data_IF_796996295357
#
_entry.id   IF_796996295357
#
_cell.length_a   1.000
_cell.length_b   1.000
_cell.length_c   1.000
_cell.angle_alpha   90.00
_cell.angle_beta   90.00
_cell.angle_gamma   90.00
#
_symmetry.space_group_name_H-M   'P 1'
#
loop_
_entity.id
_entity.type
_entity.pdbx_description
1 polymer ?
#
# COMPACT_ATOMS: atom_id res chain seq x y z
N UNK A 1 -22.00 -0.14 -25.47
CA UNK A 1 -20.90 -0.96 -25.30
C UNK A 1 -21.48 -2.06 -24.57
N UNK A 2 -21.73 -3.62 -24.88
CA UNK A 2 -21.97 -4.20 -24.18
C UNK A 2 -21.11 -4.73 -22.74
N UNK A 3 -21.44 -5.22 -21.20
CA UNK A 3 -21.09 -5.00 -20.49
C UNK A 3 -19.64 -6.24 -20.35
N UNK A 4 -18.43 -6.01 -20.52
CA UNK A 4 -17.02 -6.94 -20.10
C UNK A 4 -17.80 -7.77 -19.26
N UNK A 5 -17.29 -8.91 -19.43
CA UNK A 5 -17.64 -10.28 -18.19
C UNK A 5 -16.93 -9.62 -16.85
N UNK A 6 -17.33 -9.36 -16.26
CA UNK A 6 -17.51 -8.65 -14.98
C UNK A 6 -16.54 -10.12 -14.56
N UNK A 7 -15.64 -10.24 -14.54
CA UNK A 7 -15.01 -10.94 -13.05
C UNK A 7 -16.05 -10.61 -12.01
N UNK A 8 -17.21 -11.35 -11.53
CA UNK A 8 -17.80 -10.71 -10.55
C UNK A 8 -16.96 -10.78 -9.12
N UNK A 9 -16.95 -9.50 -8.51
CA UNK A 9 -16.63 -9.73 -7.01
C UNK A 9 -16.68 -10.90 -7.01
N UNK A 10 -15.93 -11.94 -6.88
CA UNK A 10 -16.64 -13.38 -6.89
C UNK A 10 -16.47 -13.72 -5.06
N UNK A 11 -18.41 -13.72 -5.17
CA UNK A 11 -18.32 -14.38 -3.49
C UNK A 11 -17.37 -15.94 -3.52
N UNK A 12 -16.30 -15.72 -2.75
CA UNK A 12 -14.83 -16.14 -3.01
C UNK A 12 -14.94 -15.94 -1.04
N UNK A 13 -14.80 -16.44 0.27
CA UNK A 13 -14.90 -15.89 1.48
C UNK A 13 -14.15 -14.63 1.41
N UNK A 14 -14.03 -13.90 2.58
CA UNK A 14 -13.40 -12.60 2.64
C UNK A 14 -11.98 -12.74 3.01
N UNK A 15 -11.28 -12.82 2.32
CA UNK A 15 -9.73 -13.04 1.77
C UNK A 15 -9.53 -11.36 2.14
N UNK A 16 -7.48 -11.18 2.59
CA UNK A 16 -7.04 -12.13 3.16
C UNK A 16 -7.95 -12.68 4.74
N UNK A 17 -7.61 -13.77 5.30
CA UNK A 17 -8.08 -14.85 6.34
C UNK A 17 -8.04 -14.44 7.81
N UNK A 18 -6.40 -13.41 7.54
CA UNK A 18 -5.85 -13.12 8.89
C UNK A 18 -4.82 -12.14 8.37
N UNK A 19 -4.13 -11.94 9.34
CA UNK A 19 -3.01 -10.61 9.35
C UNK A 19 -1.74 -11.31 10.19
N UNK A 20 -0.48 -10.69 9.77
CA UNK A 20 1.27 -11.03 10.29
C UNK A 20 1.53 -9.66 10.42
N UNK A 21 1.94 -9.10 11.70
CA UNK A 21 2.69 -8.07 11.73
C UNK A 21 4.41 -8.10 11.99
N UNK A 22 5.05 -8.19 11.17
CA UNK A 22 6.77 -8.47 11.56
C UNK A 22 6.90 -7.08 11.72
N UNK A 23 7.05 -7.33 13.10
CA UNK A 23 7.63 -6.43 14.04
C UNK A 23 8.73 -5.96 14.27
N UNK A 24 9.77 -4.50 14.11
CA UNK A 24 11.11 -4.55 13.87
C UNK A 24 11.61 -3.39 15.00
N UNK A 25 12.48 -3.35 15.48
CA UNK A 25 13.66 -2.24 15.50
C UNK A 25 13.97 -1.40 14.85
N UNK A 26 14.48 -0.11 15.00
CA UNK A 26 14.94 0.93 13.94
C UNK A 26 16.52 0.23 13.81
N UNK A 27 17.14 -0.47 14.88
CA UNK A 27 18.48 -0.89 14.85
C UNK A 27 18.25 -2.71 13.97
N UNK A 28 17.13 -3.09 13.55
CA UNK A 28 17.27 -4.42 12.70
C UNK A 28 16.52 -5.51 13.30
N UNK A 29 17.06 -5.60 14.67
CA UNK A 29 16.18 -6.90 15.36
C UNK A 29 14.83 -6.88 15.50
N UNK A 30 13.95 -7.94 14.98
CA UNK A 30 12.75 -8.59 14.70
C UNK A 30 11.97 -9.32 16.01
N UNK A 31 11.06 -9.02 16.55
CA UNK A 31 10.44 -9.71 17.65
C UNK A 31 10.13 -11.07 17.09
N UNK A 32 10.34 -11.83 17.23
CA UNK A 32 9.98 -13.38 17.47
C UNK A 32 9.27 -13.65 18.97
N UNK A 33 7.85 -14.48 18.70
CA UNK A 33 7.34 -15.18 19.65
C UNK A 33 7.33 -16.53 19.89
N UNK A 34 7.77 -17.25 20.57
CA UNK A 34 7.48 -19.03 20.87
C UNK A 34 6.30 -18.83 21.31
N UNK A 35 5.86 -20.14 21.05
CA UNK A 35 4.59 -20.51 21.04
C UNK A 35 4.33 -21.84 21.86
N UNK A 36 3.17 -21.24 23.36
CA UNK A 36 3.78 -22.33 24.68
C UNK A 36 2.85 -23.71 24.29
N UNK A 37 2.39 -24.11 22.96
CA UNK A 37 2.18 -25.22 22.74
C UNK A 37 3.08 -26.16 22.05
N UNK A 38 4.42 -25.46 22.36
CA UNK A 38 5.46 -26.19 21.77
C UNK A 38 6.55 -26.57 23.00
N UNK A 39 7.77 -27.62 23.17
CA UNK A 39 7.91 -27.91 24.14
C UNK A 39 9.38 -26.73 24.23
N UNK A 40 9.53 -26.23 25.44
CA UNK A 40 10.49 -24.91 25.65
C UNK A 40 11.73 -25.05 24.74
N UNK A 41 12.16 -26.27 24.12
CA UNK A 41 13.85 -26.13 23.43
C UNK A 41 13.60 -26.22 22.17
N UNK A 42 11.79 -26.29 21.82
CA UNK A 42 12.06 -27.00 20.40
C UNK A 42 11.89 -25.50 19.21
N UNK A 43 12.65 -26.04 18.26
CA UNK A 43 13.15 -25.47 17.15
C UNK A 43 11.91 -25.37 16.22
N UNK A 44 11.10 -26.29 16.83
CA UNK A 44 10.13 -27.58 15.62
C UNK A 44 9.14 -26.42 14.52
N UNK A 45 8.93 -26.85 13.31
CA UNK A 45 8.29 -25.77 12.13
C UNK A 45 6.89 -24.78 13.17
N UNK A 46 6.82 -23.43 13.16
CA UNK A 46 5.74 -22.82 13.80
C UNK A 46 6.13 -22.78 14.87
N UNK A 47 7.41 -23.27 16.01
CA UNK A 47 7.39 -22.78 17.22
C UNK A 47 7.76 -21.14 17.19
N UNK A 48 8.65 -20.54 16.20
CA UNK A 48 8.76 -19.07 16.36
C UNK A 48 8.16 -18.53 15.72
N UNK A 49 7.40 -17.20 15.53
CA UNK A 49 6.31 -16.76 14.62
C UNK A 49 6.45 -15.17 15.29
N UNK A 50 6.57 -13.89 14.26
CA UNK A 50 6.31 -12.89 14.29
C UNK A 50 4.40 -12.87 14.98
N UNK A 51 3.83 -11.85 15.38
CA UNK A 51 2.28 -11.47 16.02
C UNK A 51 1.26 -11.75 14.56
N UNK A 52 0.35 -12.76 14.47
CA UNK A 52 -0.62 -13.19 13.73
C UNK A 52 -1.47 -13.77 14.00
N UNK A 53 -3.35 -13.47 13.11
CA UNK A 53 -4.42 -14.82 14.21
C UNK A 53 -5.44 -13.98 13.05
N UNK A 54 -6.15 -14.80 13.40
CA UNK A 54 -7.45 -14.89 12.42
C UNK A 54 -8.25 -13.20 12.10
N UNK A 55 -8.75 -13.43 10.63
CA UNK A 55 -9.99 -12.40 10.61
C UNK A 55 -11.24 -12.25 10.90
N UNK A 56 -12.12 -11.70 11.55
CA UNK A 56 -13.25 -11.92 12.15
C UNK A 56 -14.30 -11.76 11.08
N UNK A 57 -15.26 -12.14 10.71
CA UNK A 57 -16.02 -11.89 9.61
C UNK A 57 -16.11 -10.19 9.48
N UNK A 58 -16.29 -9.59 8.35
CA UNK A 58 -16.17 -8.24 8.52
C UNK A 58 -15.47 -7.57 8.76
N UNK A 59 -14.27 -7.80 9.70
CA UNK A 59 -13.52 -6.71 9.86
C UNK A 59 -12.45 -6.57 9.20
N UNK A 60 -12.03 -5.16 9.68
CA UNK A 60 -11.08 -4.42 8.28
C UNK A 60 -9.60 -5.08 8.23
N UNK A 61 -8.59 -5.47 7.53
CA UNK A 61 -7.68 -6.15 7.41
C UNK A 61 -6.90 -4.86 8.22
N UNK A 62 -6.62 -3.84 8.21
CA UNK A 62 -5.81 -2.87 9.65
C UNK A 62 -6.15 -3.24 10.94
N UNK A 63 -7.34 -3.22 11.00
CA UNK A 63 -8.25 -3.44 12.35
C UNK A 63 -7.40 -4.86 12.57
N UNK A 64 -7.72 -5.68 12.31
CA UNK A 64 -7.36 -7.23 12.46
C UNK A 64 -5.68 -7.47 12.61
N UNK A 65 -5.07 -6.71 12.05
CA UNK A 65 -3.68 -6.60 11.94
C UNK A 65 -3.14 -5.90 13.59
N UNK A 66 -3.68 -4.93 13.55
CA UNK A 66 -3.47 -3.94 14.90
C UNK A 66 -4.21 -4.66 16.09
N UNK A 67 -5.24 -5.64 15.76
CA UNK A 67 -6.13 -6.46 17.25
C UNK A 67 -5.01 -7.32 17.58
N UNK A 68 -4.43 -8.06 16.36
CA UNK A 68 -3.60 -9.63 16.71
C UNK A 68 -2.43 -9.16 17.58
N UNK A 69 -1.73 -8.17 16.76
CA UNK A 69 -0.64 -7.30 17.63
C UNK A 69 -0.94 -7.11 18.56
N UNK A 70 -1.44 -6.27 19.42
CA UNK A 70 -1.87 -5.96 20.70
C UNK A 70 -2.30 -7.35 21.36
N UNK A 71 -2.88 -8.08 20.99
CA UNK A 71 -3.29 -9.40 21.79
C UNK A 71 -2.43 -10.02 22.15
N UNK A 72 -1.17 -10.55 21.38
CA UNK A 72 -0.16 -10.81 21.44
C UNK A 72 1.29 -10.63 22.11
N UNK A 73 1.32 -9.62 21.89
CA UNK A 73 2.45 -8.68 22.12
C UNK A 73 2.18 -7.52 23.22
N UNK A 74 0.95 -7.08 23.89
CA UNK A 74 0.35 -6.00 24.31
C UNK A 74 0.71 -4.48 23.65
N UNK A 75 1.70 -4.74 22.34
CA UNK A 75 2.18 -2.72 21.80
C UNK A 75 1.20 -2.49 21.39
N UNK A 76 1.38 -1.21 21.32
CA UNK A 76 0.22 -0.04 21.34
C UNK A 76 0.71 0.87 20.30
N UNK A 77 0.01 1.62 19.67
CA UNK A 77 0.58 3.25 18.95
C UNK A 77 1.77 2.69 17.81
N UNK A 78 1.41 1.72 17.58
CA UNK A 78 2.15 1.28 16.01
C UNK A 78 1.92 2.17 15.23
N UNK A 79 2.35 1.93 14.23
CA UNK A 79 1.65 2.01 12.19
C UNK A 79 1.93 0.85 11.56
N UNK A 80 1.37 -0.28 11.43
CA UNK A 80 1.51 -1.22 10.36
C UNK A 80 1.33 -0.78 9.29
N UNK A 81 2.35 -0.97 8.30
CA UNK A 81 2.24 -0.79 6.90
C UNK A 81 2.49 -1.76 5.68
N UNK A 82 1.50 -1.78 4.88
CA UNK A 82 1.53 -2.98 4.37
C UNK A 82 2.87 -3.49 3.62
N UNK A 83 3.21 -5.05 3.22
CA UNK A 83 4.09 -5.66 2.61
C UNK A 83 3.02 -6.28 1.63
N UNK A 84 2.26 -6.88 1.45
CA UNK A 84 1.22 -7.77 0.39
C UNK A 84 -0.45 -8.38 1.52
N UNK A 85 -1.05 -7.37 0.77
CA UNK A 85 -2.24 -7.44 1.04
C UNK A 85 -3.08 -8.68 0.26
N UNK A 86 -2.55 -9.13 -0.74
CA UNK A 86 -2.83 -9.73 -1.88
C UNK A 86 -2.85 -11.22 -1.85
N UNK A 87 -2.52 -11.65 -0.70
CA UNK A 87 -2.36 -13.08 -0.73
C UNK A 87 -3.61 -13.62 0.35
N UNK A 88 -3.65 -14.97 0.09
CA UNK A 88 -4.39 -15.69 1.81
C UNK A 88 -4.57 -14.91 2.92
N UNK A 89 -3.18 -14.29 3.11
CA UNK A 89 -2.60 -14.07 4.47
C UNK A 89 -2.16 -12.45 4.14
N UNK A 90 -2.72 -11.40 5.11
CA UNK A 90 -2.33 -10.50 5.09
C UNK A 90 -0.64 -10.25 5.81
N UNK A 91 0.32 -9.70 4.92
CA UNK A 91 1.69 -9.38 5.74
C UNK A 91 1.81 -7.73 5.69
N UNK A 92 2.04 -7.50 7.13
CA UNK A 92 2.36 -6.06 7.48
C UNK A 92 3.39 -5.94 8.00
N UNK A 93 4.13 -5.27 8.31
CA UNK A 93 5.16 -4.71 9.19
C UNK A 93 5.17 -3.12 9.64
N UNK A 94 5.82 -2.93 10.89
CA UNK A 94 5.82 -1.95 11.74
C UNK A 94 7.41 -1.71 12.56
N UNK A 95 7.20 -0.46 13.22
CA UNK A 95 8.29 -0.32 13.42
C UNK A 95 8.10 -0.03 15.21
N UNK A 96 8.98 -0.82 16.17
CA UNK A 96 8.27 -0.58 17.36
C UNK A 96 9.89 0.26 18.11
N UNK A 97 9.51 1.59 19.02
CA UNK A 97 10.78 2.41 19.66
C UNK A 97 11.40 1.61 20.99
N UNK A 98 12.52 1.93 21.05
CA UNK A 98 13.64 1.13 21.54
C UNK A 98 13.19 0.81 23.17
N UNK A 99 11.84 1.16 23.86
CA UNK A 99 12.01 1.21 25.07
C UNK A 99 10.22 0.49 24.79
N UNK A 100 10.06 -0.05 23.33
CA UNK A 100 8.38 -0.56 23.69
C UNK A 100 9.03 -1.99 24.71
N UNK A 101 7.60 -2.47 25.63
CA UNK A 101 7.46 -3.54 26.30
C UNK A 101 6.61 -4.86 25.80
N UNK A 102 7.28 -5.90 25.84
CA UNK A 102 6.50 -7.01 25.37
C UNK A 102 6.13 -7.48 26.24
N UNK A 103 4.45 -7.82 26.28
CA UNK A 103 3.34 -8.42 27.55
C UNK A 103 2.47 -9.55 26.80
N UNK A 104 3.29 -10.83 26.92
CA UNK A 104 2.97 -12.25 25.84
C UNK A 104 1.69 -12.17 26.39
N UNK A 105 0.56 -13.13 25.89
CA UNK A 105 -0.69 -13.34 25.82
C UNK A 105 -0.58 -15.16 26.19
N UNK A 106 -1.51 -15.93 26.59
CA UNK A 106 -1.55 -16.89 27.17
C UNK A 106 -1.00 -18.13 26.12
N UNK A 107 -1.04 -17.66 24.80
CA UNK A 107 -0.39 -18.59 23.58
C UNK A 107 0.74 -18.64 23.78
N UNK A 108 1.96 -17.75 23.87
CA UNK A 108 3.14 -17.73 24.22
C UNK A 108 3.69 -17.83 25.57
N UNK A 109 5.27 -18.17 25.38
CA UNK A 109 5.63 -18.19 26.67
C UNK A 109 7.12 -17.23 26.73
N UNK A 110 7.54 -16.86 25.60
CA UNK A 110 8.77 -15.94 25.91
C UNK A 110 8.69 -15.59 24.53
N UNK A 111 9.61 -13.99 24.17
CA UNK A 111 9.44 -14.11 23.32
C UNK A 111 11.45 -13.37 22.68
N UNK A 112 11.95 -13.27 22.02
CA UNK A 112 13.32 -12.60 21.52
C UNK A 112 13.06 -11.37 20.07
N UNK A 113 14.19 -10.53 20.74
CA UNK A 113 14.33 -9.98 19.35
C UNK A 113 15.62 -10.40 18.91
N UNK A 114 15.78 -10.55 17.73
CA UNK A 114 16.44 -11.72 17.04
C UNK A 114 16.92 -10.97 15.59
N UNK A 115 18.33 -10.89 15.59
CA UNK A 115 18.74 -10.33 14.47
C UNK A 115 18.56 -10.67 12.73
N UNK A 116 18.05 -10.13 12.12
CA UNK A 116 17.53 -10.37 10.79
C UNK A 116 18.14 -11.74 10.54
N UNK A 117 19.42 -11.62 10.25
CA UNK A 117 20.39 -12.54 9.82
C UNK A 117 20.19 -14.37 10.64
N UNK A 118 20.07 -14.06 11.66
CA UNK A 118 19.66 -15.21 12.73
C UNK A 118 17.85 -15.86 12.22
N UNK A 119 16.91 -14.83 11.89
CA UNK A 119 15.33 -15.04 11.79
C UNK A 119 14.63 -16.29 10.91
N UNK A 120 16.16 -16.49 9.96
CA UNK A 120 15.95 -17.99 9.28
C UNK A 120 16.12 -19.60 9.85
N UNK A 121 17.10 -19.28 11.08
CA UNK A 121 17.23 -20.46 12.09
C UNK A 121 16.25 -20.92 13.02
N UNK A 122 15.90 -20.06 13.32
CA UNK A 122 14.44 -19.63 14.27
C UNK A 122 12.91 -20.09 13.46
N UNK A 123 12.63 -19.31 12.37
CA UNK A 123 11.55 -19.52 11.97
C UNK A 123 11.22 -20.48 10.59
N UNK A 124 10.63 -21.54 10.70
CA UNK A 124 10.21 -23.03 9.99
C UNK A 124 9.14 -22.71 9.94
N UNK A 125 8.27 -23.12 8.79
CA UNK A 125 9.42 -23.64 7.45
C UNK A 125 10.14 -22.53 6.69
N UNK A 126 11.08 -22.30 5.88
CA UNK A 126 11.66 -21.72 4.95
C UNK A 126 10.53 -20.68 4.56
N UNK A 127 9.44 -21.21 4.13
CA UNK A 127 8.75 -20.10 3.06
C UNK A 127 7.92 -18.93 4.27
N UNK A 128 8.08 -19.54 5.40
CA UNK A 128 7.58 -18.66 6.42
C UNK A 128 8.57 -17.48 7.06
N UNK A 129 9.91 -18.02 6.84
CA UNK A 129 11.08 -17.11 7.24
C UNK A 129 11.28 -15.92 5.55
N UNK A 130 10.46 -16.26 4.50
CA UNK A 130 10.13 -15.76 3.47
C UNK A 130 9.25 -14.06 3.25
N UNK A 131 8.67 -14.29 4.55
CA UNK A 131 7.77 -13.37 5.31
C UNK A 131 8.70 -11.99 5.63
N UNK A 132 9.50 -12.53 6.96
CA UNK A 132 10.43 -11.54 7.19
C UNK A 132 11.31 -10.74 6.24
N UNK A 133 11.85 -11.35 5.48
CA UNK A 133 12.55 -10.64 4.22
C UNK A 133 12.05 -9.98 3.08
N UNK A 134 11.01 -9.86 2.99
CA UNK A 134 10.20 -9.16 2.54
C UNK A 134 9.87 -8.20 3.42
N UNK A 135 9.21 -8.36 4.37
CA UNK A 135 9.02 -7.29 5.57
C UNK A 135 10.11 -6.18 5.56
N UNK A 136 11.17 -6.60 5.76
CA UNK A 136 12.36 -5.89 5.95
C UNK A 136 13.11 -5.19 5.23
N UNK A 137 12.54 -4.96 3.63
CA UNK A 137 12.87 -4.33 2.15
C UNK A 137 12.27 -3.42 2.67
N UNK A 138 10.95 -3.33 3.54
CA UNK A 138 9.76 -1.71 3.67
C UNK A 138 11.17 -0.62 3.97
N UNK A 139 11.45 0.69 3.37
CA UNK A 139 11.84 1.53 4.33
C UNK A 139 11.00 1.90 5.15
N UNK A 140 11.17 2.29 6.29
CA UNK A 140 10.34 2.94 7.37
C UNK A 140 10.75 4.11 7.67
N UNK A 141 11.74 5.04 6.29
CA UNK A 141 11.59 6.58 6.67
C UNK A 141 10.71 6.83 6.51
N UNK A 142 10.60 8.51 7.47
CA UNK A 142 9.26 8.96 7.61
C UNK A 142 8.67 9.70 6.26
N UNK A 143 7.76 9.09 5.78
CA UNK A 143 7.24 9.41 4.65
C UNK A 143 5.88 10.44 4.59
N UNK A 144 6.08 11.55 4.06
CA UNK A 144 5.40 13.18 3.98
C UNK A 144 4.79 13.39 2.53
N UNK A 145 3.91 14.07 2.55
CA UNK A 145 3.30 14.26 1.11
C UNK A 145 3.03 15.76 1.18
N UNK A 146 3.44 16.71 0.04
CA UNK A 146 3.02 17.84 -0.11
C UNK A 146 2.65 18.60 -1.36
N UNK A 147 1.39 19.80 -1.29
CA UNK A 147 1.06 19.94 -2.39
C UNK A 147 2.33 20.26 -3.25
N UNK A 148 2.27 19.88 -4.93
CA UNK A 148 2.98 20.44 -5.96
C UNK A 148 3.42 21.71 -6.07
N UNK A 149 4.28 22.72 -6.23
CA UNK A 149 4.64 24.02 -6.27
C UNK A 149 5.54 24.25 -8.07
N UNK A 150 5.02 25.28 -8.43
CA UNK A 150 5.97 25.32 -9.50
C UNK A 150 7.40 25.24 -9.43
N UNK A 151 7.90 25.38 -8.33
CA UNK A 151 9.39 25.26 -7.84
C UNK A 151 9.68 23.99 -8.03
N UNK A 152 8.88 22.89 -8.47
CA UNK A 152 9.17 21.38 -8.26
C UNK A 152 8.63 21.14 -9.99
N UNK A 153 8.60 21.85 -10.55
CA UNK A 153 8.42 21.61 -11.99
C UNK A 153 9.49 21.05 -13.04
N UNK A 154 10.87 21.45 -12.42
CA UNK A 154 11.79 20.52 -13.18
C UNK A 154 12.14 19.59 -12.93
N UNK A 155 12.37 19.33 -11.47
CA UNK A 155 12.29 17.98 -10.82
C UNK A 155 10.73 16.97 -11.29
N UNK A 156 9.88 17.47 -11.37
CA UNK A 156 8.91 16.85 -12.26
C UNK A 156 8.95 16.17 -13.21
N UNK A 157 9.50 16.83 -14.03
CA UNK A 157 10.09 16.68 -15.40
C UNK A 157 11.04 15.92 -15.85
N UNK A 158 11.93 16.11 -14.80
CA UNK A 158 13.19 14.79 -14.69
C UNK A 158 12.42 13.68 -14.47
N UNK A 159 11.46 13.23 -13.31
CA UNK A 159 10.80 11.92 -13.45
C UNK A 159 9.84 11.26 -14.36
N UNK A 160 9.20 12.59 -14.47
CA UNK A 160 8.36 11.87 -15.83
C UNK A 160 9.26 11.68 -17.24
N UNK A 161 10.56 12.10 -17.10
CA UNK A 161 11.44 11.69 -18.27
C UNK A 161 11.84 10.40 -17.94
N UNK A 162 12.03 10.00 -16.75
CA UNK A 162 12.93 8.91 -16.43
C UNK A 162 11.85 7.33 -17.30
N UNK A 163 13.01 6.68 -17.69
CA UNK A 163 12.81 5.66 -18.99
C UNK A 163 11.36 4.57 -18.03
N UNK A 164 11.89 4.46 -16.66
CA UNK A 164 11.10 3.34 -16.08
C UNK A 164 9.43 3.88 -15.53
N UNK A 165 9.35 5.45 -15.91
CA UNK A 165 7.93 6.14 -15.21
C UNK A 165 7.41 6.27 -17.09
N UNK A 166 8.64 7.36 -17.75
CA UNK A 166 8.14 7.79 -19.03
C UNK A 166 7.34 6.82 -20.40
N UNK A 167 7.90 5.27 -20.12
CA UNK A 167 7.39 4.07 -20.95
C UNK A 167 5.76 3.90 -19.95
N UNK A 168 5.14 4.34 -19.30
CA UNK A 168 3.44 3.90 -18.77
C UNK A 168 3.28 5.78 -18.82
N UNK A 169 3.47 6.77 -18.60
CA UNK A 169 2.99 7.91 -17.86
C UNK A 169 2.58 8.14 -20.00
N UNK A 170 1.37 8.69 -19.24
CA UNK A 170 0.57 9.79 -20.55
C UNK A 170 0.63 11.13 -20.43
N UNK A 171 1.06 11.02 -22.08
CA UNK A 171 1.78 13.18 -22.33
C UNK A 171 2.58 13.60 -20.94
N UNK A 172 3.60 13.23 -21.25
CA UNK A 172 5.10 13.51 -20.53
C UNK A 172 5.24 14.64 -20.99
N UNK A 173 5.22 15.91 -20.27
CA UNK A 173 5.67 17.17 -20.41
C UNK A 173 7.25 17.12 -21.14
N UNK A 174 7.47 17.61 -22.55
CA UNK A 174 8.79 17.73 -22.86
C UNK A 174 9.86 18.69 -21.93
N UNK A 175 9.14 19.67 -21.66
CA UNK A 175 10.06 20.35 -20.55
C UNK A 175 8.96 21.30 -19.62
N UNK A 176 9.70 21.73 -18.83
CA UNK A 176 8.80 23.10 -17.83
C UNK A 176 8.10 23.55 -18.45
N UNK A 177 8.07 24.11 -19.31
CA UNK A 177 7.09 24.96 -20.22
C UNK A 177 5.89 24.05 -20.39
N UNK A 178 6.03 23.26 -20.53
CA UNK A 178 4.99 22.35 -21.47
C UNK A 178 4.54 21.84 -19.72
N UNK A 179 5.27 21.66 -18.79
CA UNK A 179 4.67 21.06 -17.48
C UNK A 179 3.91 21.95 -16.93
N UNK A 180 4.40 23.52 -17.12
CA UNK A 180 3.54 24.69 -16.43
C UNK A 180 1.94 24.40 -16.91
N UNK A 181 2.00 24.31 -18.46
CA UNK A 181 0.72 23.99 -19.07
C UNK A 181 0.16 23.12 -18.78
N UNK A 182 0.50 21.86 -18.43
CA UNK A 182 -0.36 20.48 -17.43
C UNK A 182 -0.61 20.87 -16.11
N UNK A 183 0.40 21.33 -15.83
CA UNK A 183 0.07 21.44 -14.00
C UNK A 183 -0.01 22.69 -13.46
N UNK A 184 0.14 23.82 -13.75
CA UNK A 184 0.11 25.36 -13.39
C UNK A 184 -1.34 25.15 -13.01
N UNK A 185 -2.53 24.99 -14.10
CA UNK A 185 -3.72 25.23 -13.87
C UNK A 185 -4.12 23.97 -12.36
N UNK A 186 -3.19 23.04 -12.12
CA UNK A 186 -3.70 22.06 -10.95
C UNK A 186 -2.88 22.53 -9.78
N UNK A 187 -1.85 23.16 -9.65
CA UNK A 187 -0.97 23.88 -8.84
C UNK A 187 -2.04 25.65 -8.11
N UNK A 188 -2.64 26.00 -9.33
CA UNK A 188 -3.80 27.32 -9.24
C UNK A 188 -5.19 26.84 -8.47
N UNK A 189 -5.32 25.41 -8.53
CA UNK A 189 -6.52 24.78 -7.81
C UNK A 189 -7.78 25.15 -8.39
N UNK A 190 -7.39 25.11 -10.24
CA UNK A 190 -8.16 25.77 -11.17
C UNK A 190 -8.76 24.14 -12.11
N UNK A 191 -8.04 23.38 -11.87
CA UNK A 191 -8.22 21.65 -12.17
C UNK A 191 -8.90 21.05 -10.83
N UNK A 192 -9.72 19.95 -11.06
CA UNK A 192 -10.12 19.07 -10.31
C UNK A 192 -8.71 17.96 -9.36
N UNK A 193 -7.54 17.87 -10.16
CA UNK A 193 -6.89 16.60 -9.70
C UNK A 193 -5.68 17.53 -8.74
N UNK A 194 -5.83 17.06 -7.79
CA UNK A 194 -4.56 17.98 -6.75
C UNK A 194 -3.51 16.90 -7.03
N UNK A 195 -2.11 17.60 -7.12
CA UNK A 195 -0.94 16.86 -7.17
C UNK A 195 -0.10 16.89 -6.06
N UNK A 196 0.36 16.33 -5.21
CA UNK A 196 1.31 15.96 -4.24
C UNK A 196 2.90 15.07 -4.49
N UNK A 197 3.77 15.66 -3.94
CA UNK A 197 5.69 15.63 -4.26
C UNK A 197 5.36 14.75 -2.86
N UNK A 198 6.38 13.79 -2.63
CA UNK A 198 6.22 12.61 -2.16
C UNK A 198 7.85 12.40 -1.81
N UNK A 199 7.70 12.73 -0.15
CA UNK A 199 9.33 12.59 0.54
C UNK A 199 9.51 11.74 1.16
N UNK A 200 10.84 10.92 1.04
CA UNK A 200 11.14 9.95 2.07
C UNK A 200 12.26 10.71 2.73
N UNK A 201 12.36 10.61 3.69
CA UNK A 201 13.32 10.82 4.85
C UNK A 201 13.37 12.27 4.57
N UNK A 202 12.36 13.32 4.13
CA UNK A 202 12.86 14.59 3.98
C UNK A 202 13.29 15.00 2.36
N UNK A 203 13.62 13.71 1.89
CA UNK A 203 14.08 14.23 0.47
C UNK A 203 12.66 13.56 -0.51
N UNK A 204 12.36 14.15 -1.97
CA UNK A 204 11.75 14.30 -2.71
C UNK A 204 11.85 12.87 -3.63
N UNK A 205 11.51 12.04 -4.08
CA UNK A 205 11.26 10.95 -4.71
C UNK A 205 10.36 10.48 -5.74
N UNK A 206 8.86 11.39 -5.90
CA UNK A 206 8.21 11.47 -6.42
C UNK A 206 6.83 11.45 -6.03
N UNK A 207 5.98 11.68 -7.22
CA UNK A 207 4.37 12.31 -7.03
C UNK A 207 3.24 11.62 -7.01
N UNK A 208 2.19 12.05 -6.20
CA UNK A 208 1.22 11.30 -6.82
C UNK A 208 -0.29 12.20 -6.81
N UNK A 209 -1.39 11.86 -7.64
CA UNK A 209 -2.36 12.79 -8.09
C UNK A 209 -3.24 12.17 -7.51
N UNK A 210 -4.17 13.11 -6.88
CA UNK A 210 -5.43 12.59 -6.98
C UNK A 210 -6.93 13.27 -7.59
N UNK A 211 -7.77 12.99 -7.86
CA UNK A 211 -8.75 13.79 -8.51
C UNK A 211 -10.41 12.84 -8.14
N UNK A 212 -11.29 13.57 -7.60
CA UNK A 212 -12.70 12.84 -7.47
C UNK A 212 -12.99 12.36 -9.03
N UNK A 213 -13.96 11.41 -8.38
CA UNK A 213 -14.01 10.59 -9.99
C UNK A 213 -15.22 11.23 -10.87
N UNK A 214 -15.94 12.00 -9.59
CA UNK A 214 -17.42 12.94 -10.64
C UNK A 214 -16.84 14.38 -11.45
N UNK A 215 -15.84 14.14 -11.36
CA UNK A 215 -14.55 15.30 -12.38
C UNK A 215 -14.21 14.72 -13.31
N UNK A 216 -14.30 13.33 -13.38
CA UNK A 216 -13.89 12.70 -14.60
C UNK A 216 -14.84 12.47 -15.88
N UNK A 217 -15.40 13.28 -16.55
CA UNK A 217 -16.72 12.81 -17.09
C UNK A 217 -15.69 11.21 -18.35
N UNK A 218 -14.97 10.70 -18.99
CA UNK A 218 -14.38 9.49 -19.47
C UNK A 218 -14.29 8.49 -18.44
N UNK A 219 -14.30 8.68 -16.93
CA UNK A 219 -14.31 7.66 -16.06
C UNK A 219 -15.29 7.10 -15.88
N UNK A 220 -16.38 8.33 -15.89
CA UNK A 220 -17.87 8.17 -15.10
C UNK A 220 -18.02 7.08 -15.53
N UNK A 221 -18.58 6.73 -16.90
CA UNK A 221 -19.17 5.27 -17.18
C UNK A 221 -18.16 4.18 -16.53
N UNK A 222 -17.11 4.37 -16.52
CA UNK A 222 -16.11 2.92 -16.05
C UNK A 222 -16.13 3.09 -14.23
N UNK A 223 -16.83 4.27 -13.45
CA UNK A 223 -17.12 4.92 -12.31
C UNK A 223 -18.29 3.73 -11.54
N UNK A 224 -19.17 3.57 -12.46
CA UNK A 224 -20.95 3.17 -12.67
C UNK A 224 -20.65 1.41 -11.85
N UNK A 225 -19.45 1.05 -12.43
CA UNK A 225 -19.06 -0.32 -11.88
C UNK A 225 -18.66 -0.45 -10.19
N UNK A 226 -18.17 0.83 -9.59
CA UNK A 226 -17.53 0.46 -8.89
C UNK A 226 -18.36 1.45 -7.81
N UNK A 227 -19.20 2.69 -7.91
CA UNK A 227 -20.06 3.41 -6.96
C UNK A 227 -21.21 4.11 -7.93
N UNK A 228 -22.57 4.30 -7.41
CA UNK A 228 -23.50 4.65 -7.33
C UNK A 228 -23.48 5.88 -8.62
N UNK A 229 -22.63 7.02 -8.63
CA UNK A 229 -22.49 8.07 -9.52
C UNK A 229 -21.18 8.69 -8.80
N UNK A 230 -20.22 8.24 -8.67
CA UNK A 230 -18.69 8.47 -8.33
C UNK A 230 -18.17 9.65 -7.14
N UNK A 231 -19.24 10.09 -6.32
CA UNK A 231 -19.02 11.13 -5.67
C UNK A 231 -18.58 10.96 -4.33
N UNK A 232 -18.33 9.22 -4.36
CA UNK A 232 -17.70 8.81 -2.84
C UNK A 232 -16.36 8.28 -3.06
N UNK A 233 -15.89 8.22 -4.47
CA UNK A 233 -14.94 7.99 -5.02
C UNK A 233 -13.54 8.87 -5.39
N UNK A 234 -12.43 8.67 -5.75
CA UNK A 234 -11.08 9.61 -5.62
C UNK A 234 -10.79 8.33 -6.78
N UNK A 235 -10.15 9.00 -8.01
CA UNK A 235 -9.06 7.92 -8.49
C UNK A 235 -7.49 8.54 -8.42
N UNK A 236 -6.58 7.91 -7.90
CA UNK A 236 -5.04 8.16 -7.74
C UNK A 236 -4.00 7.72 -9.33
N UNK A 237 -3.56 8.32 -9.58
CA UNK A 237 -1.82 8.13 -10.66
C UNK A 237 -1.23 8.64 -9.46
N UNK A 238 0.23 7.63 -9.81
CA UNK A 238 1.67 7.70 -9.00
C UNK A 238 2.86 7.48 -10.05
N UNK A 239 3.96 8.00 -10.05
CA UNK A 239 4.94 7.85 -10.45
C UNK A 239 5.98 8.02 -9.01
N UNK A 240 6.86 7.08 -8.35
CA UNK A 240 8.09 7.09 -8.33
C UNK A 240 9.51 7.41 -9.16
N UNK A 241 9.80 8.83 -9.32
CA UNK A 241 11.03 9.11 -9.94
C UNK A 241 12.36 8.64 -9.80
N UNK A 242 12.21 8.46 -8.62
CA UNK A 242 14.15 8.28 -7.98
C UNK A 242 14.12 6.55 -8.40
N UNK A 243 14.81 6.61 -9.52
CA UNK A 243 15.16 4.92 -9.72
C UNK A 243 16.12 3.67 -8.40
N UNK A 244 16.10 4.90 -7.23
CA UNK A 244 16.69 4.03 -6.32
C UNK A 244 16.15 3.61 -4.97
N UNK A 245 14.26 4.23 -5.48
CA UNK A 245 13.51 3.87 -4.68
C UNK A 245 12.34 3.12 -4.85
N UNK A 246 12.89 2.65 -5.96
CA UNK A 246 11.84 1.31 -6.31
C UNK A 246 12.84 -0.09 -6.65
N UNK A 247 11.31 -1.06 -6.92
CA UNK A 247 11.42 -2.64 -6.00
C UNK A 247 11.57 -3.26 -4.57
N UNK A 248 11.51 -2.20 -4.00
CA UNK A 248 11.77 -2.34 -2.38
C UNK A 248 10.49 -1.78 -1.41
N UNK A 249 9.52 -2.26 -2.35
CA UNK A 249 7.90 -1.53 -1.09
C UNK A 249 7.77 -0.66 -1.51
N UNK A 250 8.55 0.67 -2.08
CA UNK A 250 7.94 1.66 -1.13
C UNK A 250 7.04 1.74 -2.53
N UNK A 251 6.70 1.46 -3.45
CA UNK A 251 5.06 1.95 -4.38
C UNK A 251 4.06 2.23 -3.76
N UNK A 252 3.90 0.21 -2.92
CA UNK A 252 3.03 -0.47 -2.05
C UNK A 252 2.66 0.65 -0.98
N UNK A 253 3.69 1.27 -0.01
CA UNK A 253 3.93 1.88 1.13
C UNK A 253 3.20 3.33 0.72
N UNK A 254 3.69 3.95 -0.58
CA UNK A 254 3.25 5.08 -0.97
C UNK A 254 1.92 5.16 -0.95
N UNK A 255 0.89 4.39 -1.67
CA UNK A 255 -0.26 4.21 -2.44
C UNK A 255 -1.33 4.45 -0.88
N UNK A 256 -0.27 3.70 -0.19
CA UNK A 256 -0.92 2.85 1.38
C UNK A 256 -1.40 4.23 2.37
N UNK A 257 -0.01 4.72 2.25
CA UNK A 257 -0.32 5.83 3.88
C UNK A 257 -0.90 7.09 2.63
N UNK A 258 -1.11 7.18 1.57
CA UNK A 258 -1.44 8.24 0.53
C UNK A 258 -3.23 8.21 0.39
N UNK A 259 -3.63 7.21 0.36
CA UNK A 259 -5.09 6.59 0.88
C UNK A 259 -5.72 6.48 2.61
N UNK A 260 -4.48 6.29 3.46
CA UNK A 260 -4.61 6.55 4.15
C UNK A 260 -4.91 7.59 5.26
N UNK A 261 -4.08 8.54 4.90
CA UNK A 261 -3.99 9.60 5.53
C UNK A 261 -4.14 11.63 5.03
N UNK A 262 -4.27 10.77 3.33
CA UNK A 262 -4.46 12.43 2.44
C UNK A 262 -5.58 12.52 1.98
N UNK A 263 -6.13 11.12 1.39
CA UNK A 263 -7.18 11.26 1.26
C UNK A 263 -8.60 11.46 1.90
N UNK A 264 -8.55 10.86 3.12
CA UNK A 264 -10.08 11.01 3.49
C UNK A 264 -9.79 12.58 4.47
N UNK A 265 -8.97 13.21 4.24
CA UNK A 265 -8.85 14.51 4.94
C UNK A 265 -9.11 15.83 3.58
N UNK A 266 -9.09 15.43 3.03
CA UNK A 266 -8.92 16.15 1.28
C UNK A 266 -10.27 15.82 0.61
N UNK A 267 -10.50 14.97 1.01
CA UNK A 267 -12.37 14.24 0.43
C UNK A 267 -13.20 13.61 1.42
N UNK A 268 -13.34 14.42 2.52
CA UNK A 268 -14.50 13.92 3.34
C UNK A 268 -15.97 13.32 2.99
N UNK A 269 -15.89 11.74 3.28
CA UNK A 269 -17.05 10.63 3.25
C UNK A 269 -16.83 9.94 1.78
N UNK A 270 -14.87 10.57 1.46
CA UNK A 270 -14.29 8.88 0.69
C UNK A 270 -14.51 7.80 0.77
N UNK A 271 -15.24 6.81 0.43
CA UNK A 271 -15.41 5.41 0.23
C UNK A 271 -14.52 4.80 -0.37
N UNK A 272 -14.37 5.20 -1.67
CA UNK A 272 -13.57 3.85 -2.69
C UNK A 272 -11.70 5.04 -3.29
N UNK A 273 -10.98 4.63 -3.67
CA UNK A 273 -10.04 4.77 -4.41
C UNK A 273 -9.97 3.97 -5.27
N UNK A 274 -9.29 4.51 -6.33
CA UNK A 274 -9.53 3.83 -7.95
C UNK A 274 -7.89 3.69 -8.24
N UNK A 275 -7.35 3.13 -9.22
CA UNK A 275 -6.24 3.36 -10.11
C UNK A 275 -6.56 2.29 -11.17
N UNK A 276 -6.02 2.72 -12.24
CA UNK A 276 -5.97 2.41 -13.53
C UNK A 276 -4.73 1.76 -14.29
N UNK A 277 -3.46 1.04 -13.61
CA UNK A 277 -2.24 0.94 -14.19
C UNK A 277 -2.83 0.35 -15.38
N UNK A 278 -1.76 0.41 -16.46
CA UNK A 278 -1.38 -0.25 -17.46
C UNK A 278 -1.25 -2.13 -17.18
N UNK A 279 -2.20 -2.72 -17.95
CA UNK A 279 -2.22 -4.06 -17.47
C UNK A 279 -0.62 -4.73 -17.85
N UNK A 280 -0.14 -4.58 -18.62
CA UNK A 280 1.46 -4.38 -19.08
C UNK A 280 2.37 -3.92 -17.43
N UNK A 281 1.96 -3.06 -16.95
CA UNK A 281 2.57 -2.43 -16.08
C UNK A 281 2.34 -3.40 -14.65
N UNK A 282 2.79 -4.94 -14.83
CA UNK A 282 3.02 -5.44 -13.99
C UNK A 282 3.43 -4.71 -12.23
N UNK A 283 4.56 -4.08 -12.46
CA UNK A 283 4.84 -3.58 -11.14
C UNK A 283 3.77 -2.60 -10.47
N UNK A 284 3.15 -2.26 -11.22
CA UNK A 284 2.15 -0.78 -10.39
C UNK A 284 0.84 -1.86 -10.39
N UNK A 285 0.43 -2.80 -11.11
CA UNK A 285 -0.90 -3.25 -10.71
C UNK A 285 -0.52 -4.48 -9.42
N UNK A 286 0.70 -5.07 -9.20
CA UNK A 286 1.25 -5.61 -7.77
C UNK A 286 1.07 -4.78 -6.70
N UNK A 287 1.53 -3.61 -7.14
CA UNK A 287 1.74 -2.21 -6.29
C UNK A 287 0.58 -2.17 -5.29
N UNK A 288 -0.27 -1.78 -6.28
CA UNK A 288 -2.11 -1.40 -5.82
C UNK A 288 -2.48 -3.22 -4.81
N UNK A 289 -2.36 -3.92 -5.62
CA UNK A 289 -2.75 -5.44 -5.16
C UNK A 289 -2.18 -5.54 -3.66
N UNK A 290 -0.95 -5.47 -3.32
CA UNK A 290 0.00 -5.65 -1.73
C UNK A 290 -0.92 -4.32 -1.03
N UNK A 291 -1.52 -3.39 -1.78
CA UNK A 291 -1.47 -2.06 -0.65
C UNK A 291 -3.59 -2.32 -0.27
N UNK A 292 -3.98 -3.24 -1.01
CA UNK A 292 -4.90 -3.74 -0.60
C UNK A 292 -6.58 -3.18 -1.68
N UNK A 293 -6.14 -2.95 -2.63
CA UNK A 293 -7.01 -2.95 -3.95
C UNK A 293 -6.97 -4.03 -4.61
N UNK A 294 -8.40 -4.52 -5.25
CA UNK A 294 -8.65 -5.39 -5.67
C UNK A 294 -9.07 -5.10 -7.00
N UNK A 295 -8.01 -5.86 -8.25
CA UNK A 295 -8.45 -6.03 -9.58
C UNK A 295 -10.41 -6.23 -10.03
N UNK A 296 -10.89 -5.30 -10.63
CA UNK A 296 -12.14 -5.40 -10.74
C UNK A 296 -12.33 -5.91 -12.23
N UNK A 297 -11.40 -4.93 -13.46
CA UNK A 297 -11.90 -5.62 -14.34
C UNK A 297 -10.89 -4.91 -15.16
N UNK A 298 -10.23 -5.05 -17.01
CA UNK A 298 -9.86 -4.53 -17.81
C UNK A 298 -10.42 -3.94 -18.80
N UNK A 299 -10.14 -2.45 -18.93
CA UNK A 299 -10.47 -1.79 -20.17
C UNK A 299 -9.84 -1.36 -21.02
N UNK A 300 -9.78 -0.65 -22.11
CA UNK A 300 -9.47 -0.19 -23.15
C UNK A 300 -9.27 1.34 -22.60
N UNK A 301 -8.66 2.07 -22.19
CA UNK A 301 -8.42 3.73 -22.23
C UNK A 301 -8.87 4.61 -23.31
N UNK A 302 -9.45 5.70 -22.85
CA UNK A 302 -9.53 6.31 -24.35
C UNK A 302 -8.89 6.89 -24.90
N UNK A 303 -7.27 7.41 -24.22
CA UNK A 303 -6.27 7.60 -24.40
C UNK A 303 -5.22 6.50 -24.21
N UNK A 304 -3.98 6.53 -24.92
CA UNK A 304 -3.19 5.26 -24.68
C UNK A 304 -3.09 4.46 -25.19
N UNK A 305 -1.95 3.84 -25.35
CA UNK A 305 -2.30 2.23 -26.42
C UNK A 305 -2.04 1.01 -25.33
N UNK A 306 -2.25 1.29 -23.93
CA UNK A 306 -2.15 -0.11 -23.39
C UNK A 306 -3.79 -0.46 -23.04
N UNK A 307 -4.05 -1.33 -23.02
CA UNK A 307 -5.34 -2.00 -21.41
C UNK A 307 -4.95 -1.93 -20.50
N UNK A 308 -6.10 -0.85 -19.92
CA UNK A 308 -5.67 -1.05 -18.41
C UNK A 308 -6.56 -2.15 -17.38
N UNK A 309 -5.60 -2.09 -16.02
CA UNK A 309 -6.47 -2.99 -14.96
C UNK A 309 -7.23 -1.98 -14.04
N UNK A 310 -8.41 -2.03 -13.87
CA UNK A 310 -8.94 -1.02 -13.11
C UNK A 310 -8.70 -1.70 -11.71
N UNK A 311 -8.26 -1.24 -10.41
CA UNK A 311 -8.10 -1.44 -9.10
C UNK A 311 -9.04 -0.96 -8.38
N UNK A 312 -9.66 -1.30 -7.56
CA UNK A 312 -10.67 -0.81 -6.31
C UNK A 312 -10.34 -0.85 -5.18
N UNK A 313 -9.98 -0.10 -4.23
CA UNK A 313 -9.74 0.10 -3.02
C UNK A 313 -11.19 0.65 -1.82
N UNK A 314 -11.53 -0.08 -1.20
CA UNK A 314 -12.45 -0.35 -0.56
C UNK A 314 -12.09 0.32 1.01
N UNK A 315 -12.34 1.87 1.66
CA UNK A 315 -12.21 1.56 3.34
C UNK A 315 -12.09 1.08 3.81
N UNK A 316 -13.70 0.70 3.79
CA UNK A 316 -13.98 0.29 5.41
C UNK A 316 -13.25 -0.90 5.37
N UNK A 317 -13.12 -1.61 4.21
CA UNK A 317 -12.52 -3.16 4.30
C UNK A 317 -11.48 -3.19 4.42
N UNK A 318 -10.72 -2.38 3.87
CA UNK A 318 -8.92 -2.88 4.26
C UNK A 318 -8.69 -1.31 5.28
N UNK A 319 -9.04 -0.25 5.61
CA UNK A 319 -8.52 0.70 7.38
C UNK A 319 -9.96 0.30 8.02
N UNK A 320 -10.25 -0.05 8.03
CA UNK A 320 -12.13 0.21 8.28
C UNK A 320 -12.59 1.36 8.67
N UNK A 321 -13.51 1.75 9.14
CA UNK A 321 -14.42 3.03 9.85
C UNK A 321 -14.01 4.30 10.14
#
# INVERSE_FOLDING_TARGET
MTRPEASRIGDTGEWPLGATVVVRRANGPVLLMHRRRYEPDDAGPWAWTAPAGGRDPGEALLVTAVRELWEETGLTGLAPVPVDLSGSWALFTAEAGADAEVALNDEHDRFAWVPPEQVAELVQPRHVAGRYRRALRVDLAPLEFRPLTRADLPELVRWLQAEHVRRWWARVPADVAAAEEKYGPRIDGDAPTAVDVVLLGGRPVGFIQSTPLAAQQDYLETARWVTRDGADCVSIDYAVGDPAAVGNGFGTRLIWEYVRDVVPVRYPGNRFVVADPATANTASVRACEKAGFRRAFDFDPAEGVHRHALCVFERARVLGG
#
